data_IF_671334561539
#
_entry.id   IF_671334561539
#
_cell.length_a   1.000
_cell.length_b   1.000
_cell.length_c   1.000
_cell.angle_alpha   90.00
_cell.angle_beta   90.00
_cell.angle_gamma   90.00
#
_symmetry.space_group_name_H-M   'P 1'
#
loop_
_entity.id
_entity.type
_entity.pdbx_description
1 polymer ?
#
# COMPACT_ATOMS: atom_id res chain seq x y z
N UNK A 1 -6.62 1.26 14.17
CA UNK A 1 -5.55 1.69 12.78
C UNK A 1 -4.99 0.56 12.56
N UNK A 2 -4.71 0.76 11.07
CA UNK A 2 -4.27 -0.40 10.09
C UNK A 2 -2.66 0.14 9.77
N UNK A 3 -1.96 -0.79 9.92
CA UNK A 3 -0.06 -0.01 9.73
C UNK A 3 0.61 -1.33 8.47
N UNK A 4 1.12 -0.17 7.45
CA UNK A 4 2.02 -1.16 7.05
C UNK A 4 3.47 -0.98 7.18
N UNK A 5 4.21 -1.96 7.27
CA UNK A 5 5.85 -1.71 8.00
C UNK A 5 6.52 -2.96 7.59
N UNK A 6 8.11 -2.42 7.80
CA UNK A 6 9.04 -3.58 7.48
C UNK A 6 9.00 -4.35 6.07
N UNK A 7 8.77 -3.23 4.74
CA UNK A 7 8.56 -3.25 3.87
C UNK A 7 10.61 -3.72 3.10
N UNK A 8 10.18 -4.26 2.69
CA UNK A 8 11.57 -5.21 1.93
C UNK A 8 11.06 -5.62 0.60
N UNK A 9 12.76 -4.90 -0.29
CA UNK A 9 12.57 -5.63 -2.00
C UNK A 9 13.71 -7.12 -1.76
N UNK A 10 13.37 -7.65 -2.24
CA UNK A 10 15.02 -8.81 -2.35
C UNK A 10 14.41 -9.21 -4.00
N UNK A 11 15.72 -9.37 -4.96
CA UNK A 11 16.06 -10.08 -5.79
C UNK A 11 16.54 -11.12 -5.81
N UNK A 12 16.02 -11.90 -6.59
CA UNK A 12 16.93 -13.36 -7.03
C UNK A 12 16.96 -13.80 -8.31
N UNK A 13 17.74 -14.27 -9.23
CA UNK A 13 17.59 -15.09 -10.27
C UNK A 13 16.62 -14.19 -10.89
N UNK A 14 16.29 -13.22 -11.62
CA UNK A 14 14.78 -12.40 -12.89
C UNK A 14 14.16 -12.68 -12.15
N UNK A 15 13.96 -12.84 -11.02
CA UNK A 15 12.46 -12.41 -10.22
C UNK A 15 12.73 -11.52 -8.82
N UNK A 16 11.99 -10.23 -9.06
CA UNK A 16 11.50 -9.72 -7.96
C UNK A 16 10.56 -9.99 -6.70
N UNK A 17 10.81 -9.77 -5.24
CA UNK A 17 9.86 -9.85 -4.72
C UNK A 17 10.14 -8.71 -3.67
N UNK A 18 8.32 -8.37 -3.29
CA UNK A 18 8.28 -6.98 -2.28
C UNK A 18 7.88 -7.93 -1.13
N UNK A 19 8.16 -7.46 -0.18
CA UNK A 19 7.40 -7.72 1.85
C UNK A 19 7.07 -7.10 2.32
N UNK A 20 5.95 -7.29 3.20
CA UNK A 20 5.83 -6.12 3.99
C UNK A 20 4.80 -6.88 5.22
N UNK A 21 5.03 -6.17 6.44
CA UNK A 21 3.92 -6.76 7.32
C UNK A 21 2.58 -5.86 7.53
N UNK A 22 1.57 -6.52 7.48
CA UNK A 22 0.30 -5.62 7.74
C UNK A 22 0.13 -5.81 9.35
N UNK A 23 -0.26 -4.84 10.16
CA UNK A 23 -0.69 -4.85 11.29
C UNK A 23 -1.96 -4.29 11.05
N UNK A 24 -2.53 -4.98 11.64
CA UNK A 24 -4.48 -5.00 12.22
C UNK A 24 -4.84 -5.44 13.93
N UNK A 25 -5.60 -4.65 14.46
CA UNK A 25 -5.80 -5.76 15.60
C UNK A 25 -5.03 -6.24 16.32
N UNK A 26 -3.82 -5.96 16.60
CA UNK A 26 -2.73 -6.33 17.35
C UNK A 26 -2.10 -8.10 17.13
N UNK A 27 -2.21 -8.11 15.31
CA UNK A 27 -2.02 -8.94 15.00
C UNK A 27 -1.33 -8.93 13.48
N UNK A 28 -0.18 -9.63 13.31
CA UNK A 28 0.78 -9.54 12.03
C UNK A 28 0.48 -10.27 10.66
N UNK A 29 0.22 -9.98 9.92
CA UNK A 29 -0.29 -10.36 8.60
C UNK A 29 0.74 -9.97 7.53
N UNK A 30 1.80 -11.20 7.22
CA UNK A 30 3.28 -10.82 6.26
C UNK A 30 2.81 -11.16 4.59
N UNK A 31 2.88 -9.98 4.10
CA UNK A 31 2.23 -10.08 3.04
C UNK A 31 3.36 -10.13 1.82
N UNK A 32 3.45 -10.91 0.49
CA UNK A 32 4.43 -10.45 -0.33
C UNK A 32 3.74 -11.00 -1.71
N UNK A 33 4.52 -10.16 -2.65
CA UNK A 33 4.53 -10.00 -4.33
C UNK A 33 5.34 -10.30 -4.99
N UNK A 34 5.10 -11.34 -6.12
CA UNK A 34 6.52 -11.77 -6.63
C UNK A 34 6.26 -11.77 -8.18
N UNK A 35 7.04 -11.25 -8.82
CA UNK A 35 7.13 -11.16 -10.57
C UNK A 35 8.27 -11.49 -11.05
N UNK A 36 8.47 -11.94 -12.33
CA UNK A 36 9.56 -11.70 -13.27
C UNK A 36 9.61 -10.06 -13.99
N UNK A 37 11.22 -9.27 -14.02
CA UNK A 37 11.29 -8.40 -14.23
C UNK A 37 12.24 -7.47 -13.71
N UNK A 38 11.78 -6.16 -13.99
CA UNK A 38 12.57 -4.92 -13.21
C UNK A 38 11.98 -4.71 -11.62
N UNK A 39 12.85 -4.55 -10.99
CA UNK A 39 13.16 -3.90 -9.71
C UNK A 39 11.82 -3.09 -9.47
N UNK A 40 11.21 -2.84 -8.59
CA UNK A 40 9.78 -1.89 -8.09
C UNK A 40 10.53 -0.38 -7.47
N UNK A 41 10.36 0.35 -8.45
CA UNK A 41 10.55 1.84 -7.70
C UNK A 41 10.38 2.00 -6.97
N UNK A 42 8.87 1.66 -6.17
CA UNK A 42 8.19 2.39 -5.18
C UNK A 42 7.30 0.98 -4.97
N UNK A 43 8.01 -0.05 -4.01
CA UNK A 43 7.18 -0.93 -3.05
C UNK A 43 6.03 -1.11 -2.09
N UNK A 44 6.32 0.18 -1.58
CA UNK A 44 5.03 0.52 -0.77
C UNK A 44 3.68 0.74 -1.39
N UNK A 45 3.80 1.46 -2.43
CA UNK A 45 2.55 1.49 -3.27
C UNK A 45 1.79 0.11 -3.55
N UNK A 46 2.18 -1.21 -4.02
CA UNK A 46 1.59 -2.29 -3.89
C UNK A 46 0.73 -2.24 -2.55
N UNK A 47 1.56 -2.54 -1.42
CA UNK A 47 0.94 -2.63 -0.44
C UNK A 47 -0.22 -1.65 -0.04
N UNK A 48 0.27 -0.30 -0.30
CA UNK A 48 -0.82 0.64 0.11
C UNK A 48 -2.27 0.41 -0.80
N UNK A 49 -2.06 -0.37 -2.38
CA UNK A 49 -3.25 -0.36 -2.88
C UNK A 49 -4.00 -1.45 -2.51
N UNK A 50 -4.00 -2.49 -1.70
CA UNK A 50 -4.30 -3.70 -1.28
C UNK A 50 -4.88 -3.35 0.02
N UNK A 51 -4.38 -2.65 0.83
CA UNK A 51 -4.74 -2.28 2.19
C UNK A 51 -5.71 -1.24 2.70
N UNK A 52 -5.94 -0.64 1.62
CA UNK A 52 -6.82 0.68 1.33
C UNK A 52 -8.13 -0.08 1.49
N UNK A 53 -8.65 -0.82 0.94
CA UNK A 53 -9.86 -1.88 1.16
C UNK A 53 -9.98 -2.45 2.21
N UNK A 54 -9.19 -3.44 3.43
CA UNK A 54 -9.35 -3.63 4.85
C UNK A 54 -9.42 -2.28 5.20
N UNK A 55 -8.66 -1.36 5.22
CA UNK A 55 -9.24 -0.32 6.02
C UNK A 55 -10.20 0.57 6.25
N UNK A 56 -10.57 0.33 4.95
CA UNK A 56 -12.05 1.14 4.46
C UNK A 56 -13.01 0.30 5.11
N UNK A 57 -13.13 -0.97 5.26
CA UNK A 57 -13.79 -2.07 6.07
C UNK A 57 -14.34 -1.96 7.46
N UNK A 58 -12.53 -1.92 8.21
CA UNK A 58 -12.18 -1.30 9.31
C UNK A 58 -13.31 0.10 9.89
N UNK A 59 -13.07 1.07 8.81
CA UNK A 59 -13.24 2.57 8.82
C UNK A 59 -12.12 3.16 9.68
N UNK A 60 -10.89 2.08 9.55
CA UNK A 60 -9.59 2.85 10.36
C UNK A 60 -8.71 3.73 9.54
N UNK A 61 -7.79 4.58 10.28
CA UNK A 61 -6.66 4.91 9.34
C UNK A 61 -6.03 4.30 9.01
N UNK A 62 -4.85 4.70 7.35
CA UNK A 62 -3.83 3.55 7.47
C UNK A 62 -3.03 4.20 7.84
N UNK A 63 -1.54 3.64 7.99
CA UNK A 63 -0.61 4.43 8.20
C UNK A 63 0.52 3.45 7.28
N UNK A 64 1.37 4.00 6.73
CA UNK A 64 2.66 3.74 5.77
C UNK A 64 3.79 3.99 5.59
N UNK A 65 4.27 3.10 6.59
CA UNK A 65 5.84 3.21 7.12
C UNK A 65 6.90 2.58 5.94
N UNK A 66 6.63 3.76 5.11
CA UNK A 66 7.64 3.35 3.73
C UNK A 66 7.35 4.64 2.85
N UNK A 67 7.78 4.33 2.06
CA UNK A 67 7.98 5.58 0.63
C UNK A 67 6.95 5.33 -0.29
N UNK A 68 6.05 5.97 -0.65
CA UNK A 68 4.68 5.65 -1.62
C UNK A 68 5.00 6.83 -2.86
N UNK A 69 4.50 6.99 -3.77
CA UNK A 69 4.15 7.61 -4.47
C UNK A 69 3.35 8.65 -4.87
N UNK A 70 3.47 9.82 -5.19
CA UNK A 70 3.14 11.31 -4.82
C UNK A 70 1.64 10.71 -5.95
N UNK A 71 1.56 10.51 -6.77
CA UNK A 71 1.18 9.87 -8.06
C UNK A 71 -0.38 9.13 -7.56
N UNK A 72 -0.02 7.77 -6.64
CA UNK A 72 -0.74 6.89 -5.89
C UNK A 72 -1.40 7.65 -4.76
N UNK A 73 -1.02 8.35 -3.65
CA UNK A 73 -1.18 8.85 -2.61
C UNK A 73 -2.10 10.06 -3.40
N UNK A 74 -1.85 11.13 -3.89
CA UNK A 74 -3.03 12.50 -4.66
C UNK A 74 -4.01 11.82 -4.73
N UNK A 75 -3.84 10.44 -5.70
CA UNK A 75 -5.50 9.88 -6.54
C UNK A 75 -5.98 8.82 -5.01
N UNK A 76 -5.08 8.33 -4.07
CA UNK A 76 -5.90 7.58 -3.08
C UNK A 76 -7.55 7.68 -2.56
N UNK A 77 -7.76 9.14 -2.36
CA UNK A 77 -9.30 9.61 -1.86
C UNK A 77 -10.17 9.48 -3.29
N UNK A 78 -9.38 9.76 -4.27
CA UNK A 78 -10.91 9.32 -5.33
C UNK A 78 -11.01 7.62 -5.68
N UNK A 79 -9.72 6.82 -5.42
CA UNK A 79 -9.91 5.33 -5.36
C UNK A 79 -10.97 4.89 -4.32
N UNK A 80 -10.49 5.79 -3.01
CA UNK A 80 -11.75 5.27 -2.36
C UNK A 80 -13.14 5.36 -2.10
N UNK A 81 -13.61 7.06 -2.79
CA UNK A 81 -14.62 7.24 -4.06
C UNK A 81 -15.49 6.35 -4.04
N UNK A 82 -14.51 5.73 -5.26
CA UNK A 82 -15.16 4.64 -6.23
C UNK A 82 -15.40 3.85 -5.59
N UNK A 83 -14.82 2.71 -4.51
CA UNK A 83 -15.28 2.13 -3.77
C UNK A 83 -16.43 2.03 -3.03
N UNK A 84 -16.18 3.32 -2.07
CA UNK A 84 -17.92 3.60 -1.24
C UNK A 84 -18.64 3.56 -2.34
N UNK A 85 -18.62 4.02 -3.50
CA UNK A 85 -19.97 4.09 -4.01
C UNK A 85 -20.24 2.72 -4.49
N UNK A 86 -19.36 1.99 -5.08
CA UNK A 86 -19.88 0.49 -5.13
C UNK A 86 -20.77 0.12 -3.63
N UNK A 87 -19.60 -0.22 -2.60
CA UNK A 87 -19.93 -0.26 -1.80
C UNK A 87 -19.82 0.24 -0.42
N UNK A 88 -21.50 0.92 -0.12
CA UNK A 88 -21.62 1.71 1.02
C UNK A 88 -21.11 1.67 2.50
N UNK A 89 -20.76 0.07 2.77
CA UNK A 89 -20.41 -0.34 4.02
C UNK A 89 -18.60 0.12 4.10
N UNK A 90 -17.78 0.57 3.17
CA UNK A 90 -16.95 1.04 3.19
C UNK A 90 -16.44 2.45 3.48
N UNK A 91 -16.13 2.87 4.77
CA UNK A 91 -15.91 3.71 4.88
C UNK A 91 -14.67 4.53 4.06
N UNK A 92 -14.67 5.85 3.88
CA UNK A 92 -13.25 6.72 3.30
C UNK A 92 -12.31 7.00 4.83
N UNK A 93 -11.14 6.74 4.68
CA UNK A 93 -10.18 7.09 5.87
C UNK A 93 -8.98 7.44 5.37
N UNK A 94 -8.64 8.05 6.36
CA UNK A 94 -7.22 8.95 5.98
C UNK A 94 -5.81 8.30 5.77
N UNK A 95 -5.50 8.31 5.22
CA UNK A 95 -3.87 7.76 4.39
C UNK A 95 -2.78 8.59 5.18
N UNK A 96 -2.01 8.37 6.30
CA UNK A 96 -0.57 8.70 6.69
C UNK A 96 0.44 8.47 6.45
N UNK A 97 1.38 8.47 5.24
CA UNK A 97 2.80 7.80 4.98
C UNK A 97 4.06 8.68 5.47
N UNK A 98 4.78 7.68 5.45
CA UNK A 98 6.16 8.67 6.16
C UNK A 98 7.02 9.67 5.08
N UNK A 99 6.90 9.05 3.91
CA UNK A 99 7.64 9.68 2.82
C UNK A 99 6.84 9.47 1.54
N UNK A 100 6.90 10.54 0.74
CA UNK A 100 6.25 10.83 -0.32
C UNK A 100 6.96 11.02 -1.42
N UNK A 101 7.66 10.15 -2.66
CA UNK A 101 8.23 10.33 -3.50
C UNK A 101 7.50 11.03 -4.57
N UNK A 102 8.46 12.02 -5.81
CA UNK A 102 7.38 11.85 -7.28
C UNK A 102 7.64 10.85 -7.90
N UNK A 103 6.39 10.55 -8.61
CA UNK A 103 6.63 9.15 -9.28
C UNK A 103 7.23 9.71 -11.05
N UNK A 104 8.43 8.69 -10.68
CA UNK A 104 9.18 8.74 -12.12
C UNK A 104 9.10 7.07 -13.07
N UNK A 105 8.30 7.22 -14.48
CA UNK A 105 8.08 6.20 -14.75
C UNK A 105 9.83 5.46 -15.36
N UNK A 106 10.92 5.88 -15.06
CA UNK A 106 11.81 5.70 -16.18
C UNK A 106 12.94 5.27 -15.26
N UNK A 107 13.03 5.47 -13.79
CA UNK A 107 13.93 4.83 -12.59
C UNK A 107 14.23 3.38 -13.06
#
# INVERSE_FOLDING_TARGET
>A
MLIIENIETLANDERMEVRANIIANNKIYPIWFRWQGKVCPMPADAFLAIAIIPAMRLGEKLVVKGQVSEKLLHNSYKIQEIYHSFDRSLSIIDIEVDKILPWDPIA
#
